data_IF_756304540890
#
_entry.id   IF_756304540890
#
_cell.length_a   1.000
_cell.length_b   1.000
_cell.length_c   1.000
_cell.angle_alpha   90.00
_cell.angle_beta   90.00
_cell.angle_gamma   90.00
#
_symmetry.space_group_name_H-M   'P 1'
#
loop_
_entity.id
_entity.type
_entity.pdbx_description
1 polymer ?
#
# COMPACT_ATOMS: atom_id res chain seq x y z
N UNK A 1 23.90 69.54 26.29
CA UNK A 1 24.07 68.50 27.08
C UNK A 1 23.09 67.37 26.66
N UNK A 2 23.70 67.03 25.64
CA UNK A 2 23.35 65.65 24.70
C UNK A 2 24.16 64.62 24.92
N UNK A 3 23.92 63.78 26.09
CA UNK A 3 24.82 62.50 26.10
C UNK A 3 23.60 61.08 26.53
N UNK A 4 23.93 60.33 25.25
CA UNK A 4 23.60 59.23 25.36
C UNK A 4 21.91 58.43 24.95
N UNK A 5 21.73 58.29 23.71
CA UNK A 5 21.10 57.37 23.57
C UNK A 5 21.63 56.50 22.40
N UNK A 6 22.51 56.07 22.57
CA UNK A 6 23.32 55.48 21.32
C UNK A 6 23.52 53.88 21.21
N UNK A 7 23.56 53.16 22.46
CA UNK A 7 23.98 52.03 22.89
C UNK A 7 22.57 51.33 23.18
N UNK A 8 21.11 51.48 23.43
CA UNK A 8 20.46 51.04 23.39
C UNK A 8 19.94 50.67 21.73
N UNK A 9 19.91 51.39 21.56
CA UNK A 9 19.44 51.10 19.55
C UNK A 9 19.84 49.85 18.71
N UNK A 10 21.25 49.74 19.23
CA UNK A 10 22.24 49.13 18.46
C UNK A 10 21.57 47.76 19.62
N UNK A 11 21.55 47.39 20.31
CA UNK A 11 21.25 46.24 21.12
C UNK A 11 20.10 45.72 20.85
N UNK A 12 19.15 46.45 20.38
CA UNK A 12 17.53 45.92 20.19
C UNK A 12 17.92 45.96 18.23
N UNK A 13 18.93 46.19 17.96
CA UNK A 13 18.64 45.86 16.03
C UNK A 13 19.15 43.89 15.64
N UNK A 14 20.47 43.84 16.64
CA UNK A 14 21.09 42.56 16.76
C UNK A 14 20.14 41.54 16.99
N UNK A 15 19.37 41.61 18.13
CA UNK A 15 17.98 40.94 18.64
C UNK A 15 17.15 40.81 17.84
N UNK A 16 17.17 41.41 16.82
CA UNK A 16 15.86 40.90 15.98
C UNK A 16 16.34 40.52 14.98
N UNK A 17 17.62 40.92 14.47
CA UNK A 17 18.07 40.37 13.33
C UNK A 17 18.10 38.93 13.74
N UNK A 18 19.05 38.62 14.74
CA UNK A 18 19.40 37.12 15.08
C UNK A 18 17.47 36.32 15.37
N UNK A 19 16.88 37.59 15.49
CA UNK A 19 15.39 36.39 16.30
C UNK A 19 14.92 36.17 14.67
N UNK A 20 15.02 36.91 13.83
CA UNK A 20 13.75 36.52 12.47
C UNK A 20 15.21 35.61 11.93
N UNK A 21 16.35 35.94 11.82
CA UNK A 21 17.39 34.82 11.16
C UNK A 21 16.78 33.26 11.57
N UNK A 22 16.55 32.93 13.06
CA UNK A 22 16.36 31.97 13.60
C UNK A 22 14.86 31.73 13.47
N UNK A 23 13.92 32.47 13.20
CA UNK A 23 12.34 32.07 12.62
C UNK A 23 12.34 31.67 11.04
N UNK A 24 13.47 31.62 10.65
CA UNK A 24 13.44 31.40 8.90
C UNK A 24 13.73 30.94 9.10
N UNK A 25 14.83 30.18 10.19
CA UNK A 25 15.73 28.71 9.76
C UNK A 25 14.65 27.44 10.16
N UNK A 26 13.64 27.91 11.53
CA UNK A 26 12.69 27.03 12.23
C UNK A 26 11.61 26.85 11.23
N UNK A 27 10.98 28.12 10.74
CA UNK A 27 9.97 27.60 9.72
C UNK A 27 10.65 26.91 8.26
N UNK A 28 11.91 26.96 8.22
CA UNK A 28 11.94 26.36 6.83
C UNK A 28 12.46 24.75 7.43
N UNK A 29 12.95 24.21 8.34
CA UNK A 29 13.25 23.46 9.24
C UNK A 29 11.52 22.36 9.47
N UNK A 30 10.70 22.83 9.85
CA UNK A 30 9.42 22.86 9.53
C UNK A 30 8.95 22.14 8.34
N UNK A 31 8.66 22.88 7.19
CA UNK A 31 8.55 22.44 5.62
C UNK A 31 8.94 21.24 5.26
N UNK A 32 10.34 21.65 5.66
CA UNK A 32 11.41 20.07 4.83
C UNK A 32 10.73 18.90 5.82
N UNK A 33 10.55 19.22 7.35
CA UNK A 33 10.23 17.71 7.97
C UNK A 33 8.37 16.99 7.77
N UNK A 34 7.98 18.71 7.20
CA UNK A 34 6.57 18.32 6.81
C UNK A 34 6.31 17.88 5.35
N UNK A 35 6.87 18.39 4.53
CA UNK A 35 7.58 17.89 3.15
C UNK A 35 7.87 16.32 2.95
N UNK A 36 8.93 15.72 3.85
CA UNK A 36 9.60 14.47 4.15
C UNK A 36 8.46 13.35 4.70
N UNK A 37 7.48 14.31 5.72
CA UNK A 37 6.65 12.95 6.14
C UNK A 37 5.74 13.05 5.12
N UNK A 38 5.34 13.75 4.43
CA UNK A 38 4.42 13.81 3.40
C UNK A 38 4.61 12.76 1.96
N UNK A 39 5.81 13.26 2.01
CA UNK A 39 6.48 12.20 0.04
C UNK A 39 6.74 10.72 0.97
N UNK A 40 7.44 10.37 2.28
CA UNK A 40 7.41 9.18 2.82
C UNK A 40 5.97 8.43 2.43
N UNK A 41 5.35 9.10 3.19
CA UNK A 41 3.92 8.29 3.89
C UNK A 41 3.32 8.18 1.95
N UNK A 42 3.34 9.25 1.25
CA UNK A 42 2.60 8.70 0.05
C UNK A 42 3.45 8.12 -0.91
N UNK A 43 4.50 8.11 -0.69
CA UNK A 43 5.13 6.12 -0.95
C UNK A 43 4.62 4.99 -0.72
N UNK A 44 4.85 5.14 1.21
CA UNK A 44 4.53 3.62 1.38
C UNK A 44 2.91 3.08 1.12
N UNK A 45 2.05 4.65 0.71
CA UNK A 45 0.69 4.55 0.84
C UNK A 45 0.40 3.91 -0.98
N UNK A 46 1.18 4.65 -1.49
CA UNK A 46 0.67 4.06 -3.20
C UNK A 46 1.55 2.71 -3.47
N UNK A 47 2.88 2.49 -2.99
CA UNK A 47 3.28 0.63 -2.42
C UNK A 47 2.34 -0.26 -2.13
N UNK A 48 1.70 0.12 -0.97
CA UNK A 48 0.49 -0.65 -0.47
C UNK A 48 -0.53 -0.78 -1.33
N UNK A 49 -1.27 0.06 -1.73
CA UNK A 49 -2.22 0.23 -3.01
C UNK A 49 -2.03 -0.67 -4.06
N UNK A 50 -0.63 -0.53 -4.62
CA UNK A 50 -0.62 -1.43 -5.67
C UNK A 50 -0.35 -2.52 -5.44
N UNK A 51 -0.02 -3.29 -4.41
CA UNK A 51 0.50 -4.44 -3.75
C UNK A 51 -0.69 -5.16 -3.64
N UNK A 52 -1.47 -4.64 -3.31
CA UNK A 52 -2.93 -5.00 -2.83
C UNK A 52 -4.24 -4.93 -4.43
N UNK A 53 -4.00 -3.86 -5.26
CA UNK A 53 -5.03 -4.15 -6.17
C UNK A 53 -4.51 -4.77 -7.26
N UNK A 54 -3.24 -5.11 -7.39
CA UNK A 54 -2.81 -6.23 -8.60
C UNK A 54 -3.06 -7.71 -8.30
N UNK A 55 -3.38 -8.37 -8.88
CA UNK A 55 -3.90 -9.48 -9.06
C UNK A 55 -2.57 -10.71 -9.26
N UNK A 56 -2.51 -11.80 -8.86
CA UNK A 56 -1.74 -12.41 -9.11
C UNK A 56 -1.54 -13.16 -10.62
N UNK A 57 -2.70 -13.77 -11.29
CA UNK A 57 -2.61 -13.67 -12.25
C UNK A 57 -1.98 -12.76 -13.14
N UNK A 58 -2.22 -11.57 -13.57
CA UNK A 58 -2.32 -10.45 -13.89
C UNK A 58 -0.41 -10.12 -13.90
N UNK A 59 -0.07 -10.51 -12.62
CA UNK A 59 1.34 -10.63 -12.47
C UNK A 59 2.24 -11.97 -13.00
N UNK A 60 1.52 -12.88 -13.09
CA UNK A 60 1.86 -14.27 -13.95
C UNK A 60 2.02 -14.19 -15.15
N UNK A 61 1.08 -13.65 -15.67
CA UNK A 61 1.05 -13.15 -17.20
C UNK A 61 2.49 -12.25 -17.74
N UNK A 62 2.89 -11.59 -16.76
CA UNK A 62 3.61 -10.20 -17.16
C UNK A 62 5.18 -10.52 -16.73
N UNK A 63 5.45 -11.46 -15.71
CA UNK A 63 6.51 -11.46 -14.94
C UNK A 63 7.58 -12.13 -16.04
N UNK A 64 7.55 -12.63 -17.00
CA UNK A 64 8.92 -12.88 -17.73
C UNK A 64 9.12 -11.22 -18.69
N UNK A 65 8.59 -10.29 -18.63
CA UNK A 65 8.71 -9.08 -19.87
C UNK A 65 9.05 -8.32 -18.40
N UNK A 66 9.35 -8.54 -17.01
CA UNK A 66 10.16 -7.39 -16.29
C UNK A 66 10.65 -8.16 -14.82
N UNK A 67 11.82 -7.69 -14.68
CA UNK A 67 12.66 -8.09 -13.19
C UNK A 67 11.72 -7.51 -12.04
N UNK A 68 11.24 -6.51 -12.12
CA UNK A 68 10.49 -5.98 -11.48
C UNK A 68 9.31 -6.55 -11.06
N UNK A 69 8.64 -7.20 -11.92
CA UNK A 69 6.79 -7.79 -11.95
C UNK A 69 7.21 -8.77 -11.10
N UNK A 70 8.51 -9.56 -11.84
CA UNK A 70 8.81 -11.06 -10.92
C UNK A 70 9.45 -11.46 -9.18
N UNK A 71 9.95 -9.66 -8.84
CA UNK A 71 10.12 -9.87 -7.65
C UNK A 71 8.73 -9.34 -6.99
N UNK A 72 7.72 -8.27 -7.16
CA UNK A 72 6.56 -7.79 -7.30
C UNK A 72 5.59 -9.44 -6.96
N UNK A 73 5.33 -10.35 -7.84
CA UNK A 73 5.01 -11.41 -7.94
C UNK A 73 5.54 -12.32 -6.97
N UNK A 74 6.95 -12.98 -6.54
CA UNK A 74 6.97 -13.38 -5.67
C UNK A 74 6.93 -13.05 -4.07
N UNK A 75 6.90 -11.89 -3.84
CA UNK A 75 6.88 -11.42 -2.92
C UNK A 75 5.40 -11.11 -2.12
N UNK A 76 3.84 -10.97 -3.08
CA UNK A 76 3.12 -11.30 -3.27
C UNK A 76 2.67 -12.99 -3.12
N UNK A 77 3.17 -13.26 -3.72
CA UNK A 77 2.85 -14.94 -3.25
C UNK A 77 3.37 -15.49 -2.11
N UNK A 78 4.84 -15.20 -1.39
CA UNK A 78 5.34 -16.25 -0.76
C UNK A 78 5.51 -15.58 0.38
N UNK A 79 5.76 -13.50 0.46
CA UNK A 79 5.86 -13.27 1.69
C UNK A 79 5.11 -11.68 1.72
N UNK A 80 3.94 -11.56 1.21
CA UNK A 80 2.70 -11.01 1.66
C UNK A 80 2.76 -9.99 2.79
N UNK A 81 2.63 -10.70 3.70
CA UNK A 81 3.04 -10.42 5.37
C UNK A 81 4.31 -9.15 5.38
N UNK A 82 5.54 -9.72 5.21
CA UNK A 82 6.78 -9.29 4.93
C UNK A 82 6.33 -8.07 4.44
N UNK A 83 6.01 -7.82 3.26
CA UNK A 83 5.92 -6.83 2.86
C UNK A 83 5.07 -5.60 3.06
N UNK A 84 3.74 -6.09 3.72
CA UNK A 84 3.09 -5.22 4.51
C UNK A 84 3.52 -4.73 5.93
N UNK A 85 4.07 -5.63 6.10
CA UNK A 85 4.45 -5.44 7.69
C UNK A 85 5.97 -4.38 7.20
N UNK A 86 6.60 -4.42 6.12
CA UNK A 86 7.35 -2.92 6.18
C UNK A 86 7.44 -1.97 5.58
N UNK A 87 5.67 -1.95 4.79
CA UNK A 87 5.18 -0.76 4.75
C UNK A 87 4.42 0.14 5.88
N UNK A 88 4.35 -0.97 6.53
CA UNK A 88 3.09 -0.55 7.71
C UNK A 88 4.04 0.24 8.88
N UNK A 89 5.23 -0.27 8.90
CA UNK A 89 6.26 -0.10 10.04
C UNK A 89 6.81 1.41 9.18
N UNK A 90 7.25 1.73 7.81
CA UNK A 90 7.65 2.93 7.33
C UNK A 90 7.05 3.82 7.91
N UNK A 91 5.23 3.92 7.31
CA UNK A 91 4.64 4.51 6.85
C UNK A 91 4.24 5.15 8.72
N UNK A 92 4.50 4.06 9.56
CA UNK A 92 3.72 4.46 11.26
C UNK A 92 5.26 5.51 12.05
N UNK A 93 6.26 4.83 11.19
CA UNK A 93 7.95 5.53 11.93
C UNK A 93 6.73 7.11 11.13
N UNK A 94 6.95 6.96 9.69
CA UNK A 94 7.17 8.60 9.15
C UNK A 94 5.96 9.37 9.65
N UNK A 95 4.56 8.89 9.79
CA UNK A 95 3.70 9.75 10.31
C UNK A 95 3.85 9.87 11.81
N UNK A 96 4.32 9.36 12.67
CA UNK A 96 4.60 9.38 14.07
C UNK A 96 5.84 10.45 14.75
N UNK A 97 6.61 10.40 13.99
CA UNK A 97 8.23 11.00 14.15
C UNK A 97 7.76 11.95 13.48
N UNK A 98 7.38 12.07 12.74
CA UNK A 98 7.23 13.55 11.56
C UNK A 98 6.13 14.45 11.97
N UNK A 99 5.24 13.38 12.38
CA UNK A 99 3.90 15.00 12.96
C UNK A 99 4.37 15.26 14.88
N UNK A 100 4.81 14.48 15.71
CA UNK A 100 5.61 14.75 16.29
C UNK A 100 6.91 15.90 16.69
N UNK A 101 7.29 15.37 15.63
CA UNK A 101 8.66 16.89 15.12
C UNK A 101 8.32 17.97 14.85
N UNK A 102 7.14 17.73 14.00
CA UNK A 102 6.78 19.07 13.41
C UNK A 102 5.76 19.90 14.60
N UNK A 103 4.95 18.95 15.36
CA UNK A 103 4.67 19.65 16.32
C UNK A 103 5.34 20.24 17.74
N UNK A 104 6.40 20.02 17.48
CA UNK A 104 7.36 20.67 18.43
C UNK A 104 8.41 21.47 17.87
N UNK A 105 8.40 21.95 16.60
CA UNK A 105 8.60 23.23 15.83
C UNK A 105 8.09 23.97 16.22
N UNK A 106 6.49 23.71 15.78
CA UNK A 106 5.52 24.31 16.06
C UNK A 106 5.43 25.53 17.71
N UNK A 107 4.96 24.34 18.38
CA UNK A 107 5.19 24.60 20.15
C UNK A 107 6.11 25.67 20.04
N UNK A 108 7.73 25.31 19.86
CA UNK A 108 8.68 26.21 19.93
C UNK A 108 8.49 28.15 19.60
N UNK A 109 7.71 27.63 18.28
CA UNK A 109 7.71 29.23 17.73
C UNK A 109 6.13 30.10 18.70
N UNK A 110 4.97 28.97 18.59
CA UNK A 110 3.86 29.10 19.16
C UNK A 110 2.88 28.34 20.03
N UNK A 111 2.63 28.06 21.23
CA UNK A 111 2.02 27.17 21.73
C UNK A 111 0.44 27.17 21.24
N UNK A 112 0.06 28.20 21.01
CA UNK A 112 -1.27 28.49 20.69
C UNK A 112 -2.12 27.74 19.63
N UNK A 113 -0.73 28.00 18.40
CA UNK A 113 -1.45 27.11 16.99
C UNK A 113 -0.79 26.11 16.95
N UNK A 114 -0.49 25.21 18.06
CA UNK A 114 0.11 23.79 17.91
C UNK A 114 -1.37 22.90 17.46
N UNK A 115 -2.62 23.20 18.11
CA UNK A 115 -3.80 22.63 18.22
C UNK A 115 -4.43 22.74 16.35
N UNK A 116 -4.25 24.37 16.15
CA UNK A 116 -4.59 23.95 14.42
C UNK A 116 -3.87 23.49 13.55
N UNK A 117 -2.12 23.70 14.10
CA UNK A 117 -1.15 23.47 13.41
C UNK A 117 -2.01 21.40 13.07
N UNK A 118 -2.17 21.23 14.09
CA UNK A 118 -2.19 19.45 14.11
C UNK A 118 -3.21 19.17 13.44
N UNK A 119 -4.53 20.07 13.26
CA UNK A 119 -5.64 19.83 12.97
C UNK A 119 -5.44 19.42 10.62
N UNK A 120 -4.70 20.99 10.72
CA UNK A 120 -4.28 20.65 9.45
C UNK A 120 -3.22 19.95 8.81
N UNK A 121 -2.74 19.21 9.69
CA UNK A 121 -1.44 18.66 9.26
C UNK A 121 -2.00 17.21 9.05
N UNK A 122 -3.03 16.65 10.27
CA UNK A 122 -3.77 15.19 9.82
C UNK A 122 -4.53 15.60 8.82
N UNK A 123 -5.26 16.67 8.71
CA UNK A 123 -6.27 16.42 7.19
C UNK A 123 -5.17 16.63 5.97
N UNK A 124 -3.95 17.44 5.67
CA UNK A 124 -2.95 17.30 5.00
C UNK A 124 -2.43 15.85 4.74
N UNK A 125 -2.23 14.76 5.83
CA UNK A 125 -1.19 14.06 5.50
C UNK A 125 -3.01 12.56 4.92
N UNK A 126 -3.72 12.33 5.48
CA UNK A 126 -4.79 11.98 4.83
C UNK A 126 -5.12 12.40 3.74
N UNK A 127 -5.21 13.14 3.29
CA UNK A 127 -5.65 13.78 1.64
C UNK A 127 -4.98 13.28 1.30
N UNK A 128 -3.44 13.98 0.87
CA UNK A 128 -2.18 14.35 0.13
C UNK A 128 -1.40 12.62 0.71
N UNK A 129 -1.13 12.61 0.97
CA UNK A 129 -0.40 11.12 2.02
C UNK A 129 -1.21 9.62 1.42
N UNK A 130 -2.75 9.80 2.12
CA UNK A 130 -3.31 8.42 2.14
C UNK A 130 -4.32 8.77 1.00
N UNK A 131 -5.52 9.33 0.88
CA UNK A 131 -6.07 8.73 -0.18
C UNK A 131 -5.59 9.07 -1.91
N UNK A 132 -4.96 9.78 -1.88
CA UNK A 132 -4.76 10.70 -3.36
C UNK A 132 -3.68 9.05 -3.98
N UNK A 133 -2.62 8.84 -3.33
CA UNK A 133 -1.86 7.89 -3.85
C UNK A 133 -2.38 6.49 -3.54
N UNK A 134 -3.06 6.16 -2.55
CA UNK A 134 -4.39 4.59 -2.43
C UNK A 134 -4.75 4.61 -3.94
N UNK A 135 -5.30 6.02 -3.52
CA UNK A 135 -6.33 5.90 -5.42
C UNK A 135 -5.14 5.44 -6.85
N UNK A 136 -4.67 6.53 -7.04
CA UNK A 136 -3.21 5.98 -8.17
C UNK A 136 -2.99 5.57 -8.20
N UNK A 137 -2.71 4.33 -6.97
CA UNK A 137 -2.02 3.36 -7.10
C UNK A 137 -3.06 2.07 -7.40
N UNK A 138 -4.05 1.67 -7.10
CA UNK A 138 -5.10 1.08 -7.46
C UNK A 138 -5.63 1.07 -8.36
N UNK A 139 -5.95 2.35 -9.48
CA UNK A 139 -6.13 2.57 -10.81
C UNK A 139 -4.44 2.41 -11.82
N UNK A 140 -3.58 2.60 -11.33
CA UNK A 140 -2.49 2.52 -11.83
C UNK A 140 -1.68 1.06 -11.71
N UNK A 141 -1.84 0.17 -10.95
CA UNK A 141 -1.44 -1.28 -10.61
C UNK A 141 -0.49 -1.73 -11.43
N UNK A 142 -1.01 -1.96 -12.23
CA UNK A 142 -0.59 -3.26 -13.47
C UNK A 142 0.54 -2.02 -14.16
N UNK A 143 0.53 -0.69 -14.17
CA UNK A 143 1.95 -0.29 -14.82
C UNK A 143 3.08 0.35 -13.83
N UNK A 144 2.46 0.48 -12.64
CA UNK A 144 3.66 0.66 -11.20
C UNK A 144 3.97 -0.55 -11.13
N UNK A 145 3.34 -1.95 -11.24
CA UNK A 145 4.13 -2.86 -10.74
C UNK A 145 5.77 -3.15 -10.66
N UNK A 146 6.13 -3.06 -11.58
CA UNK A 146 7.98 -3.32 -11.78
C UNK A 146 8.22 -2.30 -11.08
N UNK A 147 8.01 -1.20 -10.83
CA UNK A 147 8.99 -0.02 -10.09
C UNK A 147 8.20 -0.36 -8.76
N UNK A 148 7.41 -0.58 -8.01
CA UNK A 148 7.29 -0.80 -6.92
C UNK A 148 7.24 -2.37 -6.05
N UNK A 149 7.92 -3.38 -7.29
CA UNK A 149 8.57 -4.99 -7.29
C UNK A 149 9.70 -4.56 -6.41
N UNK A 150 10.63 -3.47 -7.07
CA UNK A 150 11.91 -2.92 -6.81
C UNK A 150 11.73 -2.50 -5.14
N UNK A 151 11.04 -1.39 -5.48
CA UNK A 151 10.74 -0.20 -3.86
C UNK A 151 11.01 -1.36 -2.91
N UNK A 152 9.80 -2.28 -2.79
CA UNK A 152 9.43 -3.61 -1.78
C UNK A 152 10.83 -4.29 -2.09
N UNK A 153 11.27 -4.63 -2.64
CA UNK A 153 12.42 -5.96 -2.25
C UNK A 153 13.05 -4.83 -1.20
N UNK A 154 13.72 -3.70 -1.94
CA UNK A 154 14.66 -2.62 -1.17
C UNK A 154 13.85 -2.67 0.12
N UNK A 155 13.06 -2.17 0.30
CA UNK A 155 12.25 -1.94 1.60
C UNK A 155 12.38 -2.91 2.54
N UNK A 156 11.73 -4.05 2.43
CA UNK A 156 12.50 -5.36 2.64
C UNK A 156 13.21 -5.77 3.35
N UNK A 157 14.41 -5.44 2.51
CA UNK A 157 15.64 -5.97 2.97
C UNK A 157 15.95 -4.93 4.26
N UNK A 158 15.62 -3.23 3.95
CA UNK A 158 16.35 -2.69 4.90
C UNK A 158 15.60 -2.60 6.11
N UNK A 159 14.53 -2.59 6.19
CA UNK A 159 13.23 -3.29 7.58
C UNK A 159 13.54 -4.63 7.84
N UNK A 160 14.63 -5.70 7.42
CA UNK A 160 14.41 -6.52 7.73
C UNK A 160 14.11 -7.83 9.24
N UNK A 161 14.50 -6.59 10.02
CA UNK A 161 15.18 -6.79 11.46
C UNK A 161 14.05 -6.08 12.08
N UNK A 162 12.78 -5.45 11.78
CA UNK A 162 12.06 -4.64 12.26
C UNK A 162 10.78 -5.83 11.62
N UNK A 163 10.52 -6.21 10.25
CA UNK A 163 9.69 -7.00 9.68
C UNK A 163 9.81 -8.63 10.12
N UNK A 164 10.89 -9.11 10.90
CA UNK A 164 11.02 -10.44 11.39
C UNK A 164 10.28 -10.26 12.64
N UNK A 165 10.24 -9.16 13.80
CA UNK A 165 9.87 -8.99 14.95
C UNK A 165 8.14 -9.16 14.35
N UNK A 166 7.97 -8.49 13.70
CA UNK A 166 6.32 -8.23 13.46
C UNK A 166 5.59 -9.57 13.08
N UNK A 167 6.68 -10.08 11.95
CA UNK A 167 6.25 -11.71 11.50
C UNK A 167 6.10 -12.77 12.55
N UNK A 168 7.25 -12.71 13.55
CA UNK A 168 7.38 -13.83 14.78
C UNK A 168 5.63 -13.47 15.59
N UNK A 169 5.60 -12.06 15.65
CA UNK A 169 3.97 -11.64 16.61
C UNK A 169 2.69 -12.22 15.91
N UNK A 170 2.54 -12.01 14.70
CA UNK A 170 1.71 -12.21 13.88
C UNK A 170 1.74 -13.63 13.68
N UNK A 171 2.52 -14.69 13.19
CA UNK A 171 2.75 -15.95 13.80
C UNK A 171 2.11 -16.55 14.86
N UNK A 172 2.29 -16.11 15.82
CA UNK A 172 1.89 -16.07 17.47
C UNK A 172 0.29 -15.94 17.40
N UNK A 173 0.19 -15.42 16.84
CA UNK A 173 -1.50 -14.99 16.45
C UNK A 173 -2.03 -15.82 15.49
N UNK A 174 -1.52 -16.72 14.55
CA UNK A 174 -2.78 -17.27 13.93
C UNK A 174 -1.99 -17.43 12.31
N UNK A 175 -0.80 -16.08 11.91
CA UNK A 175 -0.54 -16.18 11.32
C UNK A 175 -1.70 -16.05 10.02
N UNK A 176 -1.37 -15.03 8.67
CA UNK A 176 -2.39 -15.60 7.76
C UNK A 176 -1.92 -16.42 6.64
N UNK A 177 -2.93 -17.40 6.93
CA UNK A 177 -2.63 -18.66 6.16
C UNK A 177 -2.94 -18.18 4.57
N UNK A 178 -2.36 -18.50 3.96
CA UNK A 178 -1.84 -17.92 2.55
C UNK A 178 -3.69 -18.52 1.86
N UNK A 179 -4.66 -17.92 1.11
CA UNK A 179 -5.66 -18.09 0.81
C UNK A 179 -5.53 -19.36 -0.44
N UNK A 180 -5.40 -20.70 -0.35
CA UNK A 180 -6.06 -21.85 -0.80
C UNK A 180 -7.10 -21.24 -1.84
N UNK A 181 -7.02 -21.04 -3.24
CA UNK A 181 -7.99 -20.84 -3.76
C UNK A 181 -9.21 -22.20 -4.17
N UNK A 182 -10.36 -21.85 -3.59
CA UNK A 182 -11.05 -22.77 -3.36
C UNK A 182 -12.05 -23.26 -4.53
N UNK A 183 -12.43 -24.34 -5.11
CA UNK A 183 -12.87 -24.91 -6.17
C UNK A 183 -14.48 -24.03 -6.31
N UNK A 184 -15.02 -23.76 -5.38
CA UNK A 184 -16.30 -22.23 -5.52
C UNK A 184 -15.57 -20.99 -5.78
N UNK A 185 -14.20 -20.67 -5.38
CA UNK A 185 -13.65 -19.54 -6.17
C UNK A 185 -13.48 -19.37 -7.58
N UNK A 186 -13.22 -20.41 -7.90
CA UNK A 186 -13.12 -20.76 -9.49
C UNK A 186 -14.30 -21.22 -10.23
N UNK A 187 -15.32 -21.62 -9.47
CA UNK A 187 -16.81 -21.28 -9.90
C UNK A 187 -16.97 -20.10 -10.94
N UNK A 188 -16.89 -19.41 -9.07
CA UNK A 188 -17.48 -17.90 -9.26
C UNK A 188 -16.49 -16.73 -9.99
N UNK A 189 -15.46 -17.21 -10.41
CA UNK A 189 -14.56 -16.49 -11.38
C UNK A 189 -14.81 -16.72 -12.85
N UNK A 190 -15.31 -17.94 -13.02
CA UNK A 190 -15.61 -18.18 -14.70
C UNK A 190 -16.85 -17.69 -14.76
N UNK A 191 -17.88 -17.91 -13.96
CA UNK A 191 -19.19 -16.98 -13.79
C UNK A 191 -18.58 -15.30 -13.99
N UNK A 192 -18.01 -15.13 -13.43
CA UNK A 192 -17.78 -13.32 -13.75
C UNK A 192 -17.00 -13.22 -14.79
N UNK A 193 -16.49 -14.20 -15.30
CA UNK A 193 -15.92 -13.85 -16.60
C UNK A 193 -16.74 -13.86 -17.67
N UNK A 194 -17.94 -14.88 -17.75
CA UNK A 194 -19.10 -14.88 -18.09
C UNK A 194 -19.86 -13.78 -18.38
N UNK A 195 -20.39 -13.33 -17.07
CA UNK A 195 -21.07 -11.92 -17.37
C UNK A 195 -20.35 -10.71 -17.72
N UNK A 196 -19.35 -10.53 -17.24
CA UNK A 196 -17.83 -9.26 -18.48
C UNK A 196 -17.76 -9.54 -19.81
N UNK A 197 -18.71 -11.08 -19.93
CA UNK A 197 -17.95 -11.25 -21.75
C UNK A 197 -16.73 -11.10 -22.03
N UNK A 198 -15.98 -11.92 -21.39
CA UNK A 198 -14.59 -12.07 -21.67
C UNK A 198 -14.36 -13.97 -21.92
N UNK A 199 -15.87 -14.61 -21.44
CA UNK A 199 -16.09 -15.89 -22.11
C UNK A 199 -17.28 -15.98 -22.90
N UNK A 200 -17.34 -16.43 -23.77
CA UNK A 200 -18.45 -16.87 -24.95
C UNK A 200 -19.63 -17.62 -23.68
N UNK A 201 -20.86 -17.69 -24.04
CA UNK A 201 -21.67 -18.61 -23.07
C UNK A 201 -21.64 -19.69 -23.08
N UNK A 202 -21.14 -20.60 -24.54
CA UNK A 202 -20.92 -22.20 -24.39
C UNK A 202 -19.73 -22.28 -23.23
N UNK A 203 -18.54 -21.67 -23.70
CA UNK A 203 -17.25 -22.16 -23.09
C UNK A 203 -17.48 -21.55 -21.43
N UNK A 204 -18.43 -20.71 -21.42
CA UNK A 204 -18.50 -20.89 -19.54
C UNK A 204 -19.03 -21.96 -19.21
N UNK A 205 -20.34 -22.95 -19.67
CA UNK A 205 -20.92 -23.90 -19.73
C UNK A 205 -20.32 -24.72 -19.84
N UNK A 206 -19.03 -25.16 -20.49
CA UNK A 206 -18.71 -26.07 -21.00
C UNK A 206 -17.63 -26.22 -19.68
N UNK A 207 -16.68 -24.81 -18.99
CA UNK A 207 -15.83 -25.20 -17.62
C UNK A 207 -16.44 -25.54 -16.54
N UNK A 208 -17.80 -24.99 -16.59
CA UNK A 208 -18.77 -25.67 -15.35
C UNK A 208 -18.77 -27.13 -15.20
N UNK A 209 -18.95 -27.68 -16.34
CA UNK A 209 -19.22 -29.01 -16.96
C UNK A 209 -18.03 -29.55 -16.51
N UNK A 210 -16.76 -29.22 -16.78
CA UNK A 210 -15.77 -29.66 -16.45
C UNK A 210 -15.36 -29.69 -15.07
N UNK A 211 -15.33 -28.99 -14.34
CA UNK A 211 -15.19 -28.52 -12.65
C UNK A 211 -16.28 -29.75 -11.85
N UNK A 212 -17.30 -30.08 -12.22
CA UNK A 212 -18.27 -31.11 -12.04
C UNK A 212 -18.58 -32.77 -13.01
N UNK A 213 -17.38 -32.81 -13.23
CA UNK A 213 -16.79 -33.83 -13.97
C UNK A 213 -16.22 -35.13 -13.19
N UNK A 214 -16.50 -34.78 -12.01
CA UNK A 214 -15.62 -35.81 -10.95
C UNK A 214 -17.18 -35.88 -9.89
N UNK A 215 -18.19 -35.51 -10.02
CA UNK A 215 -19.36 -35.45 -9.52
C UNK A 215 -20.41 -36.35 -10.14
N UNK A 216 -20.24 -36.69 -11.91
CA UNK A 216 -21.20 -37.57 -12.71
C UNK A 216 -20.50 -38.87 -12.64
N UNK A 217 -21.52 -39.33 -12.15
CA UNK A 217 -21.53 -40.99 -12.33
C UNK A 217 -21.68 -41.62 -13.49
N UNK A 218 -21.09 -42.86 -13.68
CA UNK A 218 -21.41 -43.62 -14.81
C UNK A 218 -23.26 -43.84 -15.85
N UNK A 219 -24.03 -44.12 -14.38
CA UNK A 219 -25.03 -44.05 -14.38
C UNK A 219 -26.12 -42.95 -15.29
N UNK A 220 -25.03 -41.66 -15.06
CA UNK A 220 -26.16 -40.55 -15.52
C UNK A 220 -25.40 -40.02 -16.88
N UNK A 221 -24.79 -40.70 -17.70
CA UNK A 221 -23.91 -40.86 -19.42
C UNK A 221 -24.49 -42.19 -19.82
N UNK A 222 -24.59 -43.57 -18.90
CA UNK A 222 -25.20 -44.48 -19.63
C UNK A 222 -26.53 -44.61 -20.48
N UNK A 223 -26.53 -45.21 -21.52
CA UNK A 223 -28.16 -45.77 -21.78
C UNK A 223 -28.48 -46.70 -21.04
N UNK A 224 -29.66 -46.18 -20.47
CA UNK A 224 -30.81 -47.04 -19.96
C UNK A 224 -30.99 -48.07 -20.56
N UNK A 225 -31.18 -49.65 -20.01
CA UNK A 225 -30.99 -51.27 -20.71
C UNK A 225 -32.31 -51.30 -21.15
N UNK A 226 -33.47 -50.07 -20.91
CA UNK A 226 -35.16 -49.70 -21.78
C UNK A 226 -34.62 -49.53 -22.48
N UNK A 227 -33.78 -48.87 -23.53
CA UNK A 227 -33.87 -47.79 -24.51
C UNK A 227 -32.42 -48.93 -25.48
N UNK A 228 -32.29 -50.15 -25.04
CA UNK A 228 -31.30 -50.72 -26.07
C UNK A 228 -32.29 -51.49 -26.76
N UNK A 229 -32.57 -51.52 -27.84
CA UNK A 229 -32.78 -52.00 -29.14
C UNK A 229 -31.88 -53.16 -29.82
N UNK A 230 -32.48 -54.28 -29.05
CA UNK A 230 -31.51 -56.12 -29.71
C UNK A 230 -31.65 -55.48 -31.26
N UNK A 231 -30.42 -55.52 -32.06
CA UNK A 231 -30.91 -56.17 -33.11
C UNK A 231 -30.46 -57.22 -33.50
N UNK A 232 -31.32 -57.89 -34.19
CA UNK A 232 -31.01 -59.41 -34.48
C UNK A 232 -30.78 -59.47 -36.09
#
# INVERSE_FOLDING_TARGET
>A
MFVGFGPLFSRFRVSYVSLCAGFGSSVTYLLIVVFLTLAISFFCSLLEAVLLSVSLASLEERREKSRGVDLLYTLKKDRLDDALGAILILNTISHTAGASYAGYLVGQLSQTWVGAFSAVLTFLILTTSEIIPKTIGAVHSKKLSGLVGYSLKMLTILLRPLVALTSRLTRFFGGIKGEHVSRGEVEAMIDMAGDEGTLAHHEKALYRNILRLDEIRVKDVMTPHTVLVDMW
#
